data_IF_417047582545
#
_entry.id   IF_417047582545
#
_cell.length_a   1.000
_cell.length_b   1.000
_cell.length_c   1.000
_cell.angle_alpha   90.00
_cell.angle_beta   90.00
_cell.angle_gamma   90.00
#
_symmetry.space_group_name_H-M   'P 1'
#
loop_
_entity.id
_entity.type
_entity.pdbx_description
1 polymer ?
#
# COMPACT_ATOMS: atom_id res chain seq x y z
N UNK A 1 -28.28 -21.04 -48.46
CA UNK A 1 -27.48 -21.40 -47.42
C UNK A 1 -28.37 -21.63 -46.19
N UNK A 2 -28.83 -23.14 -45.99
CA UNK A 2 -29.71 -23.04 -44.62
C UNK A 2 -28.55 -23.14 -43.23
N UNK A 3 -28.95 -22.21 -42.80
CA UNK A 3 -28.35 -22.09 -41.01
C UNK A 3 -28.35 -23.36 -40.21
N UNK A 4 -27.62 -24.37 -40.12
CA UNK A 4 -26.99 -25.57 -39.46
C UNK A 4 -27.85 -25.56 -38.00
N UNK A 5 -27.75 -24.09 -37.33
CA UNK A 5 -28.02 -23.92 -35.85
C UNK A 5 -29.23 -23.27 -35.81
N UNK A 6 -30.33 -22.70 -36.46
CA UNK A 6 -31.27 -22.45 -36.17
C UNK A 6 -32.20 -22.95 -34.88
N UNK A 7 -32.45 -23.73 -34.71
CA UNK A 7 -33.10 -24.44 -34.18
C UNK A 7 -32.41 -24.59 -32.36
N UNK A 8 -31.62 -24.75 -32.38
CA UNK A 8 -29.98 -24.66 -31.51
C UNK A 8 -30.70 -22.93 -30.50
N UNK A 9 -30.30 -22.09 -31.71
CA UNK A 9 -30.71 -20.92 -31.17
C UNK A 9 -31.90 -20.38 -31.06
N UNK A 10 -33.29 -21.20 -31.56
CA UNK A 10 -34.30 -20.73 -31.17
C UNK A 10 -34.70 -21.28 -29.88
N UNK A 11 -34.34 -22.27 -29.57
CA UNK A 11 -34.69 -23.07 -28.28
C UNK A 11 -33.61 -22.34 -27.09
N UNK A 12 -32.53 -21.83 -27.42
CA UNK A 12 -31.89 -21.27 -26.45
C UNK A 12 -32.24 -19.54 -26.31
N UNK A 13 -32.70 -19.02 -27.15
CA UNK A 13 -33.41 -17.94 -26.96
C UNK A 13 -34.64 -17.85 -26.31
N UNK A 14 -35.92 -19.05 -26.10
CA UNK A 14 -36.72 -19.45 -25.32
C UNK A 14 -36.26 -19.92 -23.96
N UNK A 15 -35.38 -20.04 -23.81
CA UNK A 15 -34.80 -20.62 -21.92
C UNK A 15 -34.02 -19.44 -21.33
N UNK A 16 -33.87 -18.21 -22.45
CA UNK A 16 -33.44 -17.45 -21.75
C UNK A 16 -33.93 -16.45 -20.38
N UNK A 17 -33.69 -16.66 -18.96
CA UNK A 17 -33.96 -15.85 -18.13
C UNK A 17 -34.11 -14.28 -18.48
N UNK A 18 -35.69 -14.02 -18.17
CA UNK A 18 -36.16 -12.68 -18.20
C UNK A 18 -35.57 -12.34 -16.71
N UNK A 19 -34.14 -11.29 -16.70
CA UNK A 19 -33.99 -10.35 -15.21
C UNK A 19 -34.76 -9.16 -15.56
N UNK A 20 -34.96 -8.63 -14.49
CA UNK A 20 -35.87 -7.33 -14.22
C UNK A 20 -34.79 -7.11 -13.30
N UNK A 21 -34.08 -5.78 -13.49
CA UNK A 21 -33.25 -5.03 -12.32
C UNK A 21 -34.10 -4.60 -11.50
N UNK A 22 -33.80 -4.81 -9.83
CA UNK A 22 -34.31 -3.91 -8.86
C UNK A 22 -35.19 -2.60 -9.47
N UNK A 23 -36.66 -2.28 -9.17
CA UNK A 23 -36.79 -0.98 -9.18
C UNK A 23 -36.17 0.16 -9.07
N UNK A 24 -35.46 0.12 -7.49
CA UNK A 24 -35.04 0.94 -6.71
C UNK A 24 -33.40 1.25 -7.18
N UNK A 25 -32.69 0.35 -8.45
CA UNK A 25 -31.69 0.63 -8.80
C UNK A 25 -31.53 1.84 -10.16
N UNK A 26 -32.63 1.77 -10.67
CA UNK A 26 -32.87 3.16 -11.20
C UNK A 26 -32.48 4.49 -10.60
N UNK A 27 -33.56 4.66 -9.83
CA UNK A 27 -33.23 5.48 -8.97
C UNK A 27 -32.10 6.21 -7.85
N UNK A 28 -31.42 4.71 -7.69
CA UNK A 28 -29.69 4.85 -7.19
C UNK A 28 -29.23 5.53 -8.37
N UNK A 29 -29.12 5.07 -9.48
CA UNK A 29 -28.08 5.30 -10.57
C UNK A 29 -28.34 6.78 -11.13
N UNK A 30 -29.75 7.33 -10.84
CA UNK A 30 -30.11 8.84 -11.32
C UNK A 30 -29.54 9.58 -10.05
N UNK A 31 -29.51 9.36 -8.99
CA UNK A 31 -28.86 9.97 -7.34
C UNK A 31 -27.37 10.14 -7.40
N UNK A 32 -26.51 9.17 -8.39
CA UNK A 32 -25.30 9.07 -8.65
C UNK A 32 -24.76 9.51 -9.48
N UNK A 33 -25.56 9.65 -10.59
CA UNK A 33 -25.38 10.85 -11.43
C UNK A 33 -25.64 12.40 -11.47
N UNK A 34 -26.59 12.30 -10.93
CA UNK A 34 -26.63 13.59 -10.57
C UNK A 34 -25.76 14.47 -9.07
N UNK A 35 -25.11 13.64 -8.16
CA UNK A 35 -24.11 13.60 -7.27
C UNK A 35 -22.85 14.24 -8.59
N UNK A 36 -22.44 13.26 -9.30
CA UNK A 36 -21.09 13.50 -9.90
C UNK A 36 -21.29 14.82 -10.84
N UNK A 37 -22.49 15.35 -11.56
CA UNK A 37 -22.88 16.45 -12.15
C UNK A 37 -22.63 17.71 -11.34
N UNK A 38 -22.70 17.94 -10.00
CA UNK A 38 -22.70 18.57 -8.72
C UNK A 38 -21.17 19.05 -8.59
N UNK A 39 -20.45 17.91 -8.50
CA UNK A 39 -18.83 17.60 -8.32
C UNK A 39 -18.70 18.68 -9.49
N UNK A 40 -18.86 18.17 -10.56
CA UNK A 40 -17.93 19.13 -11.79
C UNK A 40 -18.77 20.32 -11.75
N UNK A 41 -19.94 20.89 -11.68
CA UNK A 41 -19.94 22.61 -11.09
C UNK A 41 -19.45 23.03 -10.00
N UNK A 42 -18.96 21.92 -8.80
CA UNK A 42 -18.47 22.37 -7.87
C UNK A 42 -16.55 22.68 -8.00
N UNK A 43 -16.00 22.07 -8.94
CA UNK A 43 -14.80 22.11 -9.27
C UNK A 43 -14.56 22.95 -10.40
N UNK A 44 -15.55 23.66 -11.16
CA UNK A 44 -15.20 24.31 -11.87
C UNK A 44 -15.42 25.92 -11.14
N UNK A 45 -16.13 25.84 -9.93
CA UNK A 45 -16.24 26.96 -9.40
C UNK A 45 -15.25 27.17 -8.21
N UNK A 46 -14.13 26.48 -8.11
CA UNK A 46 -12.78 26.07 -7.84
C UNK A 46 -11.95 27.40 -7.87
N UNK A 47 -11.62 28.39 -7.21
CA UNK A 47 -10.84 29.49 -7.61
C UNK A 47 -9.57 28.55 -7.75
N UNK A 48 -8.77 29.36 -9.31
CA UNK A 48 -7.00 29.34 -9.44
C UNK A 48 -6.45 30.26 -8.55
N UNK A 49 -5.82 29.70 -7.46
CA UNK A 49 -4.91 30.63 -6.85
C UNK A 49 -3.26 30.02 -7.79
N UNK A 50 -2.58 30.84 -7.97
CA UNK A 50 -0.93 30.73 -8.51
C UNK A 50 -0.31 31.16 -7.37
N UNK A 51 0.61 30.64 -7.18
CA UNK A 51 1.35 31.06 -5.62
C UNK A 51 2.57 31.70 -6.38
N UNK A 52 2.58 32.73 -5.22
CA UNK A 52 3.43 34.21 -5.60
C UNK A 52 5.08 33.17 -6.08
N UNK A 53 5.45 34.59 -6.88
CA UNK A 53 6.64 33.99 -7.40
C UNK A 53 7.92 34.07 -5.76
N UNK A 54 8.08 34.43 -5.43
CA UNK A 54 9.20 34.37 -4.08
C UNK A 54 8.86 33.14 -3.42
N UNK A 55 7.80 32.35 -3.87
CA UNK A 55 7.67 31.03 -3.12
C UNK A 55 8.73 29.68 -4.70
N UNK A 56 8.67 30.54 -5.69
CA UNK A 56 9.46 29.33 -6.65
C UNK A 56 10.95 29.90 -6.39
N UNK A 57 11.53 31.08 -6.26
CA UNK A 57 12.57 32.02 -5.99
C UNK A 57 13.57 31.08 -4.73
N UNK A 58 12.98 30.97 -3.72
CA UNK A 58 12.88 30.39 -2.38
C UNK A 58 13.59 29.19 -2.79
N UNK A 59 12.74 28.30 -3.39
CA UNK A 59 12.67 26.53 -3.48
C UNK A 59 13.93 26.60 -4.81
N UNK A 60 13.98 27.49 -5.96
CA UNK A 60 15.56 27.42 -6.19
C UNK A 60 17.08 27.74 -5.44
N UNK A 61 16.57 29.10 -4.83
CA UNK A 61 17.92 29.15 -4.28
C UNK A 61 18.31 28.16 -3.07
N UNK A 62 17.07 27.35 -2.39
CA UNK A 62 17.42 26.30 -1.64
C UNK A 62 18.18 25.03 -2.49
N UNK A 63 17.55 25.08 -3.40
CA UNK A 63 17.96 24.09 -3.92
C UNK A 63 19.49 24.22 -4.40
N UNK A 64 20.28 25.12 -4.81
CA UNK A 64 21.41 25.73 -5.23
C UNK A 64 22.74 25.67 -4.16
N UNK A 65 22.04 25.97 -3.10
CA UNK A 65 22.91 26.30 -1.69
C UNK A 65 22.95 24.22 -1.33
N UNK A 66 22.14 23.42 -1.50
CA UNK A 66 22.39 22.21 -1.47
C UNK A 66 23.74 21.65 -2.31
N UNK A 67 23.89 22.52 -3.01
CA UNK A 67 24.64 21.79 -4.46
C UNK A 67 25.53 22.10 -4.21
N UNK A 68 25.92 23.27 -3.97
CA UNK A 68 26.96 24.54 -3.92
C UNK A 68 27.96 23.85 -2.51
N UNK A 69 27.86 23.17 -1.83
CA UNK A 69 27.92 23.17 -0.65
C UNK A 69 29.23 22.07 -0.30
N UNK A 70 29.90 21.85 -1.20
CA UNK A 70 31.15 20.06 -1.89
C UNK A 70 32.25 21.27 -0.90
N UNK A 71 32.90 20.39 0.07
CA UNK A 71 34.18 21.06 0.94
C UNK A 71 35.03 21.09 0.50
N UNK A 72 35.47 21.81 -0.01
CA UNK A 72 36.68 22.42 -0.56
C UNK A 72 37.92 21.91 0.64
N UNK A 73 37.91 22.31 1.93
CA UNK A 73 38.37 21.95 3.59
C UNK A 73 39.02 20.71 2.76
N UNK A 74 38.43 19.47 2.94
CA UNK A 74 39.04 18.49 3.02
C UNK A 74 40.48 18.01 1.74
N UNK A 75 40.70 18.60 1.10
CA UNK A 75 42.39 18.63 0.30
C UNK A 75 43.21 19.55 0.64
N UNK A 76 43.00 20.24 1.54
CA UNK A 76 43.91 20.79 2.27
C UNK A 76 44.81 20.25 3.45
N UNK A 77 43.61 19.01 4.13
CA UNK A 77 44.28 18.58 5.59
C UNK A 77 45.09 16.96 5.20
N UNK A 78 44.39 16.59 3.64
CA UNK A 78 45.11 15.12 3.21
C UNK A 78 46.53 15.22 2.82
N UNK A 79 46.97 16.58 2.55
CA UNK A 79 48.36 17.04 2.20
C UNK A 79 49.12 16.76 3.30
N UNK A 80 49.24 17.23 4.44
CA UNK A 80 49.63 17.03 5.52
C UNK A 80 49.66 15.84 6.10
N UNK A 81 49.29 14.66 5.97
CA UNK A 81 48.98 13.38 6.52
C UNK A 81 49.60 12.23 5.49
N UNK A 82 50.57 12.68 4.39
CA UNK A 82 51.17 11.73 3.86
C UNK A 82 52.86 11.56 3.69
N UNK A 83 52.92 12.49 4.72
CA UNK A 83 54.40 12.15 5.12
C UNK A 83 54.74 11.54 6.56
N UNK A 84 53.56 10.85 7.21
CA UNK A 84 53.78 9.87 8.35
C UNK A 84 53.08 8.39 8.08
N UNK A 85 52.32 8.32 6.78
CA UNK A 85 51.85 7.28 6.21
C UNK A 85 53.01 5.74 6.07
N UNK A 86 54.22 6.31 5.69
CA UNK A 86 55.13 5.35 5.57
C UNK A 86 55.02 4.46 6.39
N UNK A 87 54.93 4.42 7.98
CA UNK A 87 55.70 3.19 8.64
C UNK A 87 54.38 2.90 9.01
N UNK A 88 52.92 3.18 9.00
CA UNK A 88 51.47 2.84 9.52
C UNK A 88 51.60 1.85 7.97
N UNK A 89 51.84 2.09 6.75
CA UNK A 89 51.02 0.71 5.78
C UNK A 89 51.97 0.27 5.74
N UNK A 90 53.50 -0.54 6.26
CA UNK A 90 54.11 -1.64 6.45
C UNK A 90 53.58 -2.33 8.10
N UNK A 91 53.17 -1.76 8.81
CA UNK A 91 52.05 -2.20 10.02
C UNK A 91 51.15 -2.94 9.80
N UNK A 92 50.03 -2.22 8.76
CA UNK A 92 49.36 -2.51 8.27
C UNK A 92 48.59 -3.59 7.10
N UNK A 93 49.94 -3.61 6.46
CA UNK A 93 49.72 -4.83 5.25
C UNK A 93 50.18 -6.17 6.21
N UNK A 94 50.99 -6.15 6.59
CA UNK A 94 51.06 -7.62 7.29
C UNK A 94 49.75 -7.90 8.35
N UNK A 95 48.62 -7.33 9.00
CA UNK A 95 47.97 -7.48 9.88
C UNK A 95 46.81 -7.37 8.25
N UNK A 96 46.94 -7.16 7.16
CA UNK A 96 45.29 -7.20 6.47
C UNK A 96 45.88 -8.89 5.89
N UNK A 97 46.80 -9.24 5.47
CA UNK A 97 47.07 -10.51 5.14
C UNK A 97 46.87 -11.62 5.80
N UNK A 98 46.68 -11.69 7.12
CA UNK A 98 45.57 -12.14 8.20
C UNK A 98 44.44 -11.77 8.16
N UNK A 99 43.66 -11.12 7.82
CA UNK A 99 42.52 -11.17 7.76
C UNK A 99 41.54 -10.87 6.49
N UNK A 100 42.13 -11.44 5.78
CA UNK A 100 41.25 -11.55 4.37
C UNK A 100 40.53 -12.44 4.12
N UNK A 101 39.43 -12.94 5.06
CA UNK A 101 38.25 -13.08 4.69
C UNK A 101 36.99 -12.58 5.34
N UNK A 102 36.07 -11.95 4.43
CA UNK A 102 34.76 -11.16 4.71
C UNK A 102 34.95 -9.63 4.99
N UNK A 103 35.32 -9.08 3.96
CA UNK A 103 34.03 -8.10 4.02
C UNK A 103 33.93 -7.03 2.52
N UNK A 104 33.41 -7.25 1.34
CA UNK A 104 33.61 -6.24 0.51
C UNK A 104 32.51 -5.26 0.36
N UNK A 105 33.06 -3.72 0.71
CA UNK A 105 32.74 -2.69 0.83
C UNK A 105 31.80 -2.30 -0.02
N UNK A 106 30.16 -2.66 0.08
CA UNK A 106 28.70 -2.25 -0.70
C UNK A 106 28.45 -1.47 -0.47
N UNK A 107 28.34 -0.07 -1.51
CA UNK A 107 28.06 0.87 -1.75
C UNK A 107 26.25 1.01 -0.77
N UNK A 108 25.94 0.56 -0.19
CA UNK A 108 23.92 0.64 -0.24
C UNK A 108 24.15 2.40 -0.93
N UNK A 109 23.22 2.10 -2.09
CA UNK A 109 22.48 2.72 -2.79
C UNK A 109 20.58 2.99 -2.06
N UNK A 110 20.71 3.80 -1.21
CA UNK A 110 19.11 3.80 -0.51
C UNK A 110 18.41 4.58 -1.16
N UNK A 111 17.34 3.70 -2.29
CA UNK A 111 15.97 4.04 -2.85
C UNK A 111 15.22 4.04 -1.32
N UNK A 112 14.77 5.52 -1.70
CA UNK A 112 13.30 5.85 -1.18
C UNK A 112 12.09 5.81 -1.79
N UNK A 113 11.71 4.99 -1.28
CA UNK A 113 10.14 4.65 -2.05
C UNK A 113 9.00 6.22 -1.45
N UNK A 114 8.34 6.88 -2.12
CA UNK A 114 7.31 7.39 -1.51
C UNK A 114 5.94 6.53 -1.72
N UNK A 115 5.70 6.32 -0.14
CA UNK A 115 4.66 5.21 0.35
C UNK A 115 3.40 6.26 -0.65
N UNK A 116 2.57 5.53 -0.99
CA UNK A 116 1.41 6.37 -1.98
C UNK A 116 0.26 6.54 -0.93
N UNK A 117 -0.46 7.34 -0.85
CA UNK A 117 -1.26 8.00 0.29
C UNK A 117 -2.13 7.24 0.73
N UNK A 118 -2.75 6.37 -0.50
CA UNK A 118 -3.57 4.87 0.11
C UNK A 118 -3.26 4.27 0.63
N UNK A 119 -2.18 3.79 0.78
CA UNK A 119 -1.52 3.12 1.70
C UNK A 119 -1.35 3.50 3.18
N UNK A 120 -1.05 4.64 2.98
CA UNK A 120 -1.08 5.96 4.00
C UNK A 120 -2.17 5.43 5.27
N UNK A 121 -3.47 5.83 4.39
CA UNK A 121 -4.91 6.03 4.61
C UNK A 121 -4.96 4.54 5.34
N UNK A 122 -5.08 3.64 4.47
CA UNK A 122 -5.21 1.99 5.21
C UNK A 122 -4.50 1.40 6.51
N UNK A 123 -3.33 2.19 6.83
CA UNK A 123 -2.42 1.84 8.05
C UNK A 123 -3.23 2.63 9.36
N UNK A 124 -4.11 3.72 8.89
CA UNK A 124 -5.41 4.30 9.55
C UNK A 124 -6.54 4.31 9.98
N UNK A 125 -7.25 3.08 9.50
CA UNK A 125 -8.77 3.17 9.19
C UNK A 125 -8.75 2.17 10.50
N UNK A 126 -9.71 2.55 11.23
CA UNK A 126 -10.55 2.18 12.40
C UNK A 126 -10.99 0.44 11.58
N UNK A 127 -11.67 -0.48 12.88
CA UNK A 127 -11.46 -1.93 12.85
C UNK A 127 -12.62 -1.93 11.70
N UNK A 128 -13.21 -2.87 11.24
CA UNK A 128 -14.32 -3.02 10.18
C UNK A 128 -15.15 -3.48 11.05
N UNK A 129 -16.87 -2.98 10.86
CA UNK A 129 -17.83 -3.42 11.32
C UNK A 129 -18.27 -4.56 10.88
N UNK A 130 -17.90 -5.23 9.46
CA UNK A 130 -18.03 -6.35 9.42
C UNK A 130 -17.42 -7.08 9.98
N UNK A 131 -16.27 -7.28 11.00
CA UNK A 131 -15.77 -7.73 12.11
C UNK A 131 -16.73 -8.08 12.83
N UNK A 132 -17.09 -6.90 13.51
CA UNK A 132 -18.23 -6.94 14.58
C UNK A 132 -19.15 -7.74 13.98
N UNK A 133 -20.08 -7.53 13.14
CA UNK A 133 -21.11 -8.44 12.94
C UNK A 133 -20.91 -9.96 12.58
N UNK A 134 -19.97 -10.66 12.21
CA UNK A 134 -19.79 -11.61 12.51
C UNK A 134 -19.40 -12.79 13.75
N UNK A 135 -18.75 -11.52 14.52
CA UNK A 135 -18.25 -11.92 16.13
C UNK A 135 -19.65 -12.00 17.13
N UNK A 136 -20.81 -11.07 16.61
CA UNK A 136 -22.00 -10.89 17.22
C UNK A 136 -23.12 -12.21 16.66
N UNK A 137 -23.01 -12.30 15.55
CA UNK A 137 -23.59 -13.32 15.01
C UNK A 137 -23.21 -14.64 15.69
N UNK A 138 -21.88 -15.02 15.78
CA UNK A 138 -21.47 -15.64 16.35
C UNK A 138 -21.36 -16.16 18.05
N UNK A 139 -21.75 -15.30 18.98
CA UNK A 139 -22.64 -14.84 19.98
C UNK A 139 -23.62 -15.14 20.27
N UNK A 140 -24.85 -14.74 19.02
CA UNK A 140 -26.04 -15.51 19.38
C UNK A 140 -26.51 -16.99 18.95
N UNK A 141 -25.37 -17.68 18.71
CA UNK A 141 -24.97 -19.29 18.42
C UNK A 141 -25.37 -19.54 17.32
N UNK A 142 -25.54 -18.57 16.22
CA UNK A 142 -25.79 -19.34 15.14
C UNK A 142 -25.43 -20.22 14.40
N UNK A 143 -26.56 -21.42 13.81
CA UNK A 143 -25.87 -22.42 13.36
C UNK A 143 -24.44 -22.82 12.01
N UNK A 144 -24.68 -21.79 11.33
CA UNK A 144 -23.05 -21.39 10.60
C UNK A 144 -22.04 -21.58 11.00
N UNK A 145 -22.05 -20.84 12.35
CA UNK A 145 -20.91 -20.95 13.09
C UNK A 145 -20.53 -22.06 13.41
N UNK A 146 -21.38 -23.16 13.61
CA UNK A 146 -20.47 -24.10 14.14
C UNK A 146 -19.98 -25.66 12.90
N UNK A 147 -20.33 -24.80 11.87
CA UNK A 147 -20.04 -25.17 10.18
C UNK A 147 -18.44 -25.08 10.50
N UNK A 148 -17.78 -26.05 9.79
CA UNK A 148 -16.02 -26.14 9.83
C UNK A 148 -15.43 -25.68 9.00
N UNK A 149 -16.19 -25.57 7.78
CA UNK A 149 -15.87 -24.86 6.73
C UNK A 149 -15.93 -23.03 7.65
N UNK A 150 -16.96 -22.79 7.78
CA UNK A 150 -16.78 -21.47 8.43
C UNK A 150 -16.32 -20.79 9.40
N UNK A 151 -15.87 -22.45 10.59
CA UNK A 151 -14.98 -22.42 11.81
C UNK A 151 -13.49 -22.06 10.99
N UNK A 152 -12.83 -22.96 10.29
CA UNK A 152 -11.94 -22.20 9.69
C UNK A 152 -11.49 -21.19 8.91
N UNK A 153 -12.22 -20.38 8.10
CA UNK A 153 -12.48 -19.24 7.95
C UNK A 153 -12.17 -18.04 9.42
N UNK A 154 -13.25 -18.36 9.73
CA UNK A 154 -13.46 -17.70 11.16
C UNK A 154 -11.71 -17.33 11.82
N UNK A 155 -10.83 -18.89 11.98
CA UNK A 155 -9.68 -18.96 12.51
C UNK A 155 -8.33 -17.96 11.70
N UNK A 156 -8.62 -18.61 10.12
CA UNK A 156 -7.81 -17.47 9.20
C UNK A 156 -8.21 -15.64 9.54
N UNK A 157 -9.41 -15.55 9.77
CA UNK A 157 -9.74 -14.10 9.87
C UNK A 157 -9.15 -13.72 11.55
N UNK A 158 -9.22 -14.51 12.30
CA UNK A 158 -9.07 -14.40 13.63
C UNK A 158 -7.23 -14.16 13.35
N UNK A 159 -6.37 -15.04 12.64
CA UNK A 159 -5.01 -15.03 12.61
C UNK A 159 -4.45 -13.36 11.76
N UNK A 160 -5.23 -13.11 10.75
CA UNK A 160 -5.39 -12.13 10.11
C UNK A 160 -4.88 -10.80 10.73
N UNK A 161 -6.18 -11.00 11.63
CA UNK A 161 -6.16 -9.82 12.68
C UNK A 161 -5.57 -9.60 13.48
N UNK A 162 -4.47 -10.90 13.84
CA UNK A 162 -3.55 -10.48 15.06
C UNK A 162 -2.09 -10.02 13.95
N UNK A 163 -1.74 -10.78 12.83
CA UNK A 163 -0.92 -10.34 11.97
C UNK A 163 -1.18 -8.79 11.70
N UNK A 164 -1.86 -8.37 11.07
CA UNK A 164 -2.41 -6.51 11.25
C UNK A 164 -1.69 -5.82 12.52
N UNK A 165 -2.39 -6.50 13.73
CA UNK A 165 -1.91 -5.78 14.93
C UNK A 165 -0.57 -5.54 15.22
N UNK A 166 0.07 -6.71 15.33
CA UNK A 166 1.82 -7.00 14.92
C UNK A 166 2.59 -5.77 14.45
N UNK A 167 2.24 -6.08 13.21
CA UNK A 167 2.10 -5.32 11.79
C UNK A 167 2.37 -3.86 11.87
N UNK A 168 1.24 -3.38 12.59
CA UNK A 168 0.64 -1.94 13.19
C UNK A 168 2.21 -1.40 14.79
N UNK A 169 1.92 -2.21 15.46
CA UNK A 169 2.87 -1.94 16.26
C UNK A 169 4.37 -1.71 15.72
N UNK A 170 4.91 -2.53 14.85
CA UNK A 170 6.22 -2.62 14.66
C UNK A 170 5.95 -1.34 13.49
N UNK A 171 5.49 -0.86 12.66
CA UNK A 171 4.96 0.36 11.96
C UNK A 171 5.26 1.30 12.64
N UNK A 172 4.40 1.27 14.13
CA UNK A 172 4.44 2.18 14.60
C UNK A 172 6.55 2.60 15.05
N UNK A 173 6.93 1.87 15.20
CA UNK A 173 8.02 1.65 16.35
C UNK A 173 9.38 2.38 15.26
N UNK A 174 9.45 1.68 13.55
CA UNK A 174 9.39 1.87 12.69
C UNK A 174 8.74 3.06 11.52
N UNK A 175 8.62 4.39 11.90
CA UNK A 175 7.78 5.04 11.07
C UNK A 175 7.49 5.04 9.79
N UNK A 176 8.44 4.43 8.57
CA UNK A 176 8.53 4.75 7.26
C UNK A 176 9.07 3.29 6.42
N UNK A 177 8.91 2.27 7.47
CA UNK A 177 9.45 1.10 6.57
C UNK A 177 7.74 0.01 5.06
N UNK A 178 8.79 0.45 3.59
CA UNK A 178 7.65 0.01 2.65
C UNK A 178 7.74 -0.98 2.33
N UNK A 179 7.90 -2.09 3.00
CA UNK A 179 8.28 -3.43 2.85
C UNK A 179 6.89 -3.54 4.11
N UNK A 180 6.75 -3.39 4.91
CA UNK A 180 5.79 -3.72 6.01
C UNK A 180 4.34 -2.91 5.77
N UNK A 181 4.34 -1.81 5.32
CA UNK A 181 3.10 -0.88 4.62
C UNK A 181 2.35 -1.93 3.75
N UNK A 182 3.81 -2.46 2.75
CA UNK A 182 3.08 -3.54 1.82
C UNK A 182 2.60 -4.76 2.55
N UNK A 183 2.80 -4.92 3.13
CA UNK A 183 2.63 -6.14 3.84
C UNK A 183 1.12 -6.09 4.48
N UNK A 184 1.36 -4.89 5.09
CA UNK A 184 -0.53 -3.96 5.73
C UNK A 184 -1.28 -4.26 4.83
N UNK A 185 -1.06 -3.69 3.69
CA UNK A 185 -2.27 -3.39 2.59
C UNK A 185 -2.21 -5.10 1.82
N UNK A 186 -1.87 -6.11 1.99
CA UNK A 186 -1.89 -7.47 1.35
C UNK A 186 -2.58 -8.33 2.33
N UNK A 187 -2.57 -7.96 3.56
CA UNK A 187 -3.13 -8.58 4.75
C UNK A 187 -4.62 -8.18 4.68
N UNK A 188 -4.85 -6.68 5.07
CA UNK A 188 -6.23 -5.92 4.22
C UNK A 188 -6.74 -6.16 3.41
N UNK A 189 -6.24 -7.05 2.46
CA UNK A 189 -7.36 -7.37 1.37
C UNK A 189 -7.44 -9.08 1.60
N UNK A 190 -6.79 -9.51 2.47
CA UNK A 190 -6.65 -11.22 2.62
C UNK A 190 -7.94 -11.38 3.38
N UNK A 191 -8.27 -10.00 4.55
CA UNK A 191 -8.99 -9.89 5.22
C UNK A 191 -10.65 -9.59 5.11
N UNK A 192 -10.44 -8.63 3.70
CA UNK A 192 -11.75 -8.37 3.01
C UNK A 192 -12.22 -9.48 2.23
N UNK A 193 -11.36 -10.50 2.03
CA UNK A 193 -11.28 -11.64 1.02
C UNK A 193 -12.68 -13.10 2.04
N UNK A 194 -11.94 -13.05 3.02
CA UNK A 194 -12.35 -13.78 3.92
C UNK A 194 -13.65 -14.02 4.35
N UNK A 195 -13.66 -12.08 4.80
CA UNK A 195 -14.90 -11.65 5.52
C UNK A 195 -16.04 -11.76 4.25
N UNK A 196 -16.02 -11.47 2.81
CA UNK A 196 -16.89 -11.77 1.84
C UNK A 196 -16.97 -13.33 1.65
N UNK A 197 -16.02 -14.44 2.14
CA UNK A 197 -17.00 -15.21 2.02
C UNK A 197 -17.54 -16.00 2.93
N UNK A 198 -16.99 -15.70 4.65
CA UNK A 198 -18.21 -15.74 5.52
C UNK A 198 -19.52 -15.36 5.68
N UNK A 199 -19.56 -13.88 4.76
CA UNK A 199 -21.00 -13.41 5.00
C UNK A 199 -21.69 -13.89 3.87
N UNK A 200 -21.13 -14.74 2.60
CA UNK A 200 -22.15 -15.70 1.45
C UNK A 200 -22.49 -16.82 2.51
N UNK A 201 -21.92 -17.22 3.13
CA UNK A 201 -22.34 -18.23 4.13
C UNK A 201 -23.23 -18.02 5.09
N UNK A 202 -24.06 -16.89 5.57
CA UNK A 202 -24.90 -16.82 6.36
C UNK A 202 -25.92 -16.28 5.35
#
# INVERSE_FOLDING_TARGET
>A
MNELNHNTLQHALQRLPEYEPPAALWDVLEESLDAEEMLGESVRALPTYEPPAQVWENLEAALEQKIAAKPALRVAIFRRMVAAAAVGLVLLSAWWFFKTENSSGEQIVVSQEKLDEQIRASVQEEEDSAFELVQTLCQSRAPVCEQPEFKNLKSELDELTQAKESLRQALGQYGDDPSLAAQLVRIERERSGVLRQMMSMI
#
